data_IF_725212320370
#
_entry.id   IF_725212320370
#
_cell.length_a   1.000
_cell.length_b   1.000
_cell.length_c   1.000
_cell.angle_alpha   90.00
_cell.angle_beta   90.00
_cell.angle_gamma   90.00
#
_symmetry.space_group_name_H-M   'P 1'
#
loop_
_entity.id
_entity.type
_entity.pdbx_description
1 polymer ?
#
# COMPACT_ATOMS: atom_id res chain seq x y z
N UNK A 1 -25.86 4.57 81.01
CA UNK A 1 -26.18 6.32 80.30
C UNK A 1 -25.81 6.20 79.19
N UNK A 2 -26.77 6.49 78.23
CA UNK A 2 -26.13 6.88 76.41
C UNK A 2 -25.23 6.42 75.78
N UNK A 3 -25.29 5.99 74.79
CA UNK A 3 -26.53 6.17 73.58
C UNK A 3 -26.51 7.44 72.73
N UNK A 4 -26.11 7.51 71.26
CA UNK A 4 -26.00 8.49 70.35
C UNK A 4 -24.92 9.84 70.56
N UNK A 5 -24.44 9.51 69.09
CA UNK A 5 -24.38 11.01 67.86
C UNK A 5 -22.87 10.15 67.61
N UNK A 6 -23.56 9.22 66.39
CA UNK A 6 -23.87 9.93 64.89
C UNK A 6 -23.37 10.73 64.28
N UNK A 7 -22.35 11.00 62.75
CA UNK A 7 -22.61 11.23 61.67
C UNK A 7 -21.58 12.36 61.61
N UNK A 8 -20.89 12.16 60.19
CA UNK A 8 -20.17 13.05 59.51
C UNK A 8 -18.52 13.45 59.45
N UNK A 9 -17.91 12.81 58.88
CA UNK A 9 -16.89 13.57 57.60
C UNK A 9 -16.22 12.37 56.84
N UNK A 10 -16.83 11.63 55.60
CA UNK A 10 -16.11 11.15 54.94
C UNK A 10 -16.42 12.20 54.21
N UNK A 11 -14.42 12.83 53.95
CA UNK A 11 -14.29 13.74 53.13
C UNK A 11 -14.70 12.97 51.72
N UNK A 12 -15.56 13.74 51.06
CA UNK A 12 -15.73 13.21 49.11
C UNK A 12 -14.47 13.75 48.49
N UNK A 13 -13.65 13.13 48.56
CA UNK A 13 -12.50 13.46 47.73
C UNK A 13 -13.24 12.74 46.16
N UNK A 14 -14.40 14.01 45.96
CA UNK A 14 -15.20 13.95 44.47
C UNK A 14 -14.10 14.43 43.28
N UNK A 15 -13.34 13.65 42.84
CA UNK A 15 -12.63 13.63 41.68
C UNK A 15 -13.67 13.93 40.77
N UNK A 16 -13.92 15.54 40.47
CA UNK A 16 -14.68 15.97 38.75
C UNK A 16 -14.00 15.49 37.94
N UNK A 17 -14.36 13.82 37.48
CA UNK A 17 -14.09 13.85 36.25
C UNK A 17 -14.66 14.45 35.40
N UNK A 18 -14.64 16.04 35.35
CA UNK A 18 -14.60 16.76 33.92
C UNK A 18 -15.05 15.65 32.71
N UNK A 19 -16.37 15.53 32.35
CA UNK A 19 -16.26 14.93 30.83
C UNK A 19 -15.72 15.49 29.62
N UNK A 20 -14.63 15.00 29.38
CA UNK A 20 -14.03 15.66 27.97
C UNK A 20 -14.51 14.95 27.42
N UNK A 21 -15.70 15.85 26.81
CA UNK A 21 -16.97 16.11 25.95
C UNK A 21 -15.92 15.88 24.62
N UNK A 22 -16.16 14.48 23.57
CA UNK A 22 -15.41 14.95 22.49
C UNK A 22 -16.21 15.40 21.79
N UNK A 23 -16.13 16.42 21.44
CA UNK A 23 -16.81 17.76 20.04
C UNK A 23 -16.21 17.01 18.66
N UNK A 24 -16.83 16.86 17.93
CA UNK A 24 -17.07 16.72 16.78
C UNK A 24 -16.05 17.48 16.08
N UNK A 25 -15.18 17.35 15.54
CA UNK A 25 -14.14 18.44 14.67
C UNK A 25 -14.75 19.25 13.32
N UNK A 26 -14.49 20.52 13.86
CA UNK A 26 -15.13 21.50 12.83
C UNK A 26 -14.59 21.50 11.81
N UNK A 27 -14.86 21.48 10.26
CA UNK A 27 -14.43 22.21 9.39
C UNK A 27 -14.91 23.48 9.21
N UNK A 28 -13.83 24.53 9.43
CA UNK A 28 -14.29 26.03 10.01
C UNK A 28 -14.35 27.20 8.45
N UNK A 29 -13.14 26.37 7.91
CA UNK A 29 -12.67 27.77 6.55
C UNK A 29 -12.20 26.13 5.23
N UNK A 30 -12.31 26.91 4.41
CA UNK A 30 -11.68 26.27 3.45
C UNK A 30 -11.05 27.59 2.24
N UNK A 31 -9.29 27.05 1.60
CA UNK A 31 -8.79 28.40 1.45
C UNK A 31 -7.96 27.57 -0.01
N UNK A 32 -8.04 28.43 -0.89
CA UNK A 32 -7.37 27.98 -1.90
C UNK A 32 -6.09 28.61 -2.32
N UNK A 33 -5.08 28.14 -2.95
CA UNK A 33 -3.93 28.96 -3.38
C UNK A 33 -3.26 28.15 -4.69
N UNK A 34 -3.15 29.12 -5.80
CA UNK A 34 -2.76 28.64 -7.34
C UNK A 34 -1.44 28.62 -7.10
N UNK A 35 -0.44 28.07 -8.00
CA UNK A 35 1.10 28.18 -8.38
C UNK A 35 1.02 27.42 -10.12
N UNK A 36 2.03 27.96 -10.57
CA UNK A 36 2.06 27.09 -11.87
C UNK A 36 1.90 25.68 -12.26
N UNK A 37 2.24 24.66 -10.80
CA UNK A 37 1.90 23.18 -11.15
C UNK A 37 1.06 22.52 -10.65
N UNK A 38 0.25 23.87 -9.31
CA UNK A 38 -1.01 22.95 -9.24
C UNK A 38 -1.83 23.37 -8.58
N UNK A 39 -2.69 23.09 -7.64
CA UNK A 39 -4.00 23.88 -7.28
C UNK A 39 -3.72 23.16 -5.64
N UNK A 40 -3.89 23.99 -4.65
CA UNK A 40 -3.92 23.85 -3.10
C UNK A 40 -5.25 24.16 -2.70
N UNK A 41 -5.82 23.19 -1.96
CA UNK A 41 -6.92 23.45 -1.23
C UNK A 41 -6.91 23.22 -0.10
N UNK A 42 -6.66 23.99 0.98
CA UNK A 42 -6.38 23.45 2.42
C UNK A 42 -8.02 24.09 3.36
N UNK A 43 -8.71 22.89 3.92
CA UNK A 43 -9.34 23.18 4.86
C UNK A 43 -8.91 22.84 6.42
N UNK A 44 -9.09 24.11 7.06
CA UNK A 44 -8.95 24.58 8.30
C UNK A 44 -10.19 23.52 9.75
N UNK A 45 -9.23 22.99 10.14
CA UNK A 45 -10.10 22.05 11.07
C UNK A 45 -9.66 22.46 12.96
N UNK A 46 -10.89 22.13 13.65
CA UNK A 46 -10.87 22.73 14.76
C UNK A 46 -9.92 21.31 15.96
N UNK A 47 -9.65 20.45 15.32
CA UNK A 47 -9.50 19.15 16.01
C UNK A 47 -8.62 18.06 15.17
N UNK A 48 -8.50 17.08 15.13
CA UNK A 48 -8.05 16.16 14.53
C UNK A 48 -8.98 15.43 13.88
N UNK A 49 -8.93 14.69 12.89
CA UNK A 49 -9.97 13.63 12.01
C UNK A 49 -9.22 13.02 11.26
N UNK A 50 -9.74 11.41 11.08
CA UNK A 50 -9.33 11.08 10.14
C UNK A 50 -10.32 10.72 8.54
N UNK A 51 -10.17 10.85 8.03
CA UNK A 51 -10.90 10.68 6.34
C UNK A 51 -10.26 9.59 4.95
N UNK A 52 -10.98 9.69 3.92
CA UNK A 52 -11.03 9.02 3.03
C UNK A 52 -10.81 9.71 1.81
N UNK A 53 -10.51 9.43 0.58
CA UNK A 53 -10.59 10.07 -0.72
C UNK A 53 -10.33 9.09 -1.60
N UNK A 54 -11.24 9.47 -2.67
CA UNK A 54 -11.56 8.78 -3.85
C UNK A 54 -11.65 9.44 -4.73
N UNK A 55 -11.75 8.90 -6.08
CA UNK A 55 -12.34 9.58 -7.34
C UNK A 55 -13.38 9.30 -8.25
N UNK A 56 -14.25 9.62 -8.57
CA UNK A 56 -15.52 8.80 -9.56
C UNK A 56 -15.23 9.73 -10.98
N UNK A 57 -15.44 8.93 -11.87
CA UNK A 57 -15.59 9.40 -13.60
C UNK A 57 -16.75 9.44 -14.14
N UNK A 58 -17.23 10.11 -14.71
CA UNK A 58 -18.58 10.34 -15.57
C UNK A 58 -19.66 10.71 -14.33
N UNK A 59 -19.56 11.85 -14.23
CA UNK A 59 -18.68 12.62 -13.96
C UNK A 59 -17.71 13.10 -13.15
N UNK A 60 -16.18 13.53 -13.66
CA UNK A 60 -14.65 13.07 -12.51
C UNK A 60 -15.59 14.62 -11.53
N UNK A 61 -14.96 13.74 -10.24
CA UNK A 61 -15.43 14.06 -8.78
C UNK A 61 -14.36 13.47 -7.94
N UNK A 62 -14.02 14.45 -6.98
CA UNK A 62 -13.07 14.13 -5.97
C UNK A 62 -13.77 13.95 -5.00
N UNK A 63 -14.11 12.74 -3.83
CA UNK A 63 -14.77 12.34 -2.39
C UNK A 63 -13.80 12.37 -1.43
N UNK A 64 -13.67 13.65 -0.82
CA UNK A 64 -13.46 13.68 0.85
C UNK A 64 -14.67 13.20 1.88
N UNK A 65 -14.51 12.24 2.61
CA UNK A 65 -14.90 11.63 3.78
C UNK A 65 -14.27 11.91 4.98
N UNK A 66 -14.83 12.69 5.65
CA UNK A 66 -14.25 13.21 7.06
C UNK A 66 -14.85 12.27 8.27
N UNK A 67 -14.70 11.75 9.00
CA UNK A 67 -15.27 10.71 9.53
C UNK A 67 -15.00 11.97 11.47
N UNK A 68 -16.29 11.57 11.65
CA UNK A 68 -16.60 12.79 13.33
C UNK A 68 -16.32 14.00 13.22
N UNK A 69 -16.10 14.65 11.33
CA UNK A 69 -16.51 16.07 11.76
C UNK A 69 -17.70 16.52 10.71
N UNK A 70 -17.72 17.77 11.01
CA UNK A 70 -18.89 18.37 11.06
C UNK A 70 -18.42 19.72 10.03
N UNK A 71 -19.00 19.95 8.87
CA UNK A 71 -19.09 21.61 8.52
C UNK A 71 -19.29 22.41 9.18
N UNK A 72 -19.18 23.85 9.63
CA UNK A 72 -19.35 25.10 10.20
C UNK A 72 -19.16 26.17 9.35
N UNK A 73 -18.00 25.86 8.32
CA UNK A 73 -17.69 27.16 7.34
C UNK A 73 -18.62 27.04 5.68
N UNK A 74 -18.70 28.27 5.60
CA UNK A 74 -19.16 28.49 4.11
C UNK A 74 -18.37 28.46 3.25
N UNK A 75 -18.52 27.45 1.79
CA UNK A 75 -17.45 27.52 0.84
C UNK A 75 -17.63 28.49 -0.40
N UNK A 76 -18.88 29.24 -0.48
CA UNK A 76 -19.24 29.59 -1.13
C UNK A 76 -18.86 30.94 -2.36
N UNK A 77 -17.68 31.21 -1.12
CA UNK A 77 -16.85 32.50 -1.17
C UNK A 77 -15.42 31.89 -2.40
N UNK A 78 -15.22 30.82 -2.10
CA UNK A 78 -13.70 30.62 -2.81
C UNK A 78 -13.76 31.02 -4.65
N UNK A 79 -13.01 31.68 -4.68
CA UNK A 79 -12.72 31.99 -6.35
C UNK A 79 -12.24 30.72 -6.98
N UNK A 80 -13.47 29.96 -7.58
CA UNK A 80 -13.13 28.84 -8.30
C UNK A 80 -12.94 29.13 -9.56
N UNK A 81 -12.85 30.25 -10.42
CA UNK A 81 -12.83 30.60 -11.66
C UNK A 81 -11.83 30.52 -12.11
N UNK A 82 -11.20 29.67 -13.42
CA UNK A 82 -9.94 29.35 -13.91
C UNK A 82 -9.37 28.11 -12.77
N UNK A 83 -9.45 27.35 -12.59
CA UNK A 83 -9.29 25.96 -11.80
C UNK A 83 -9.95 24.95 -12.25
N UNK A 84 -9.32 24.05 -11.56
CA UNK A 84 -9.62 22.59 -12.19
C UNK A 84 -10.94 22.34 -10.87
N UNK A 85 -11.54 22.99 -9.72
CA UNK A 85 -12.35 22.59 -9.41
C UNK A 85 -14.02 23.30 -10.09
N UNK A 86 -15.14 22.78 -10.68
CA UNK A 86 -16.27 23.70 -11.18
C UNK A 86 -17.01 24.03 -9.72
N UNK A 87 -17.53 23.19 -8.83
CA UNK A 87 -17.84 23.02 -7.82
C UNK A 87 -17.49 22.00 -6.61
N UNK A 88 -18.42 22.76 -5.22
CA UNK A 88 -17.84 22.33 -4.00
C UNK A 88 -19.08 22.36 -2.98
N UNK A 89 -19.40 20.83 -2.93
CA UNK A 89 -20.51 20.40 -1.94
C UNK A 89 -20.05 19.72 -1.05
N UNK A 90 -20.91 19.61 0.17
CA UNK A 90 -20.59 18.89 1.20
C UNK A 90 -22.32 19.09 1.48
N UNK A 91 -22.17 17.56 2.24
CA UNK A 91 -23.26 16.86 3.35
C UNK A 91 -22.72 16.23 4.26
N UNK A 92 -23.49 15.70 5.23
CA UNK A 92 -23.72 15.05 6.25
C UNK A 92 -24.03 13.57 5.20
N UNK A 93 -23.16 12.70 6.10
CA UNK A 93 -22.92 11.28 5.18
C UNK A 93 -22.43 9.89 6.03
N UNK A 94 -23.31 9.08 6.86
CA UNK A 94 -23.46 7.99 8.03
C UNK A 94 -23.45 8.76 9.10
N UNK A 95 -23.21 8.22 10.19
CA UNK A 95 -23.39 8.79 11.67
C UNK A 95 -22.21 9.76 11.98
N UNK A 96 -22.77 11.45 11.75
CA UNK A 96 -21.38 12.08 12.09
C UNK A 96 -20.40 12.31 11.38
N UNK A 97 -20.62 11.78 10.39
CA UNK A 97 -18.83 12.33 8.89
C UNK A 97 -20.01 13.17 8.22
N UNK A 98 -18.81 13.76 7.57
CA UNK A 98 -19.15 14.60 6.60
C UNK A 98 -18.32 14.50 5.28
N UNK A 99 -19.30 14.35 4.10
CA UNK A 99 -18.39 14.53 2.95
C UNK A 99 -18.71 15.60 2.03
N UNK A 100 -17.47 15.54 1.55
CA UNK A 100 -17.21 16.75 0.53
C UNK A 100 -17.06 16.11 -0.80
N UNK A 101 -17.40 16.59 -1.99
CA UNK A 101 -17.71 16.62 -3.03
C UNK A 101 -16.67 17.45 -4.25
N UNK A 102 -15.69 17.78 -4.80
CA UNK A 102 -15.32 18.72 -5.27
C UNK A 102 -15.88 17.92 -6.82
N UNK A 103 -16.76 18.72 -7.82
CA UNK A 103 -16.83 18.58 -8.90
C UNK A 103 -15.67 19.32 -9.87
N UNK A 104 -15.19 18.06 -10.53
CA UNK A 104 -13.83 18.66 -11.42
C UNK A 104 -13.87 18.86 -12.77
N UNK A 105 -12.95 19.78 -13.41
CA UNK A 105 -13.12 20.08 -15.09
C UNK A 105 -12.92 19.18 -16.13
N UNK A 106 -11.47 18.31 -15.42
CA UNK A 106 -10.80 17.33 -15.77
C UNK A 106 -10.04 16.69 -14.86
N UNK A 107 -9.64 15.48 -15.19
CA UNK A 107 -8.91 14.18 -13.80
C UNK A 107 -8.09 15.14 -12.91
N UNK A 108 -8.01 15.01 -11.86
CA UNK A 108 -6.73 15.52 -11.26
C UNK A 108 -5.36 14.20 -10.39
N UNK A 109 -4.59 14.32 -10.13
CA UNK A 109 -3.62 13.76 -9.16
C UNK A 109 -3.97 14.54 -7.97
N UNK A 110 -4.21 14.03 -6.99
CA UNK A 110 -4.08 14.26 -5.49
C UNK A 110 -3.58 13.69 -4.91
N UNK A 111 -2.52 14.99 -3.85
CA UNK A 111 -1.79 14.24 -2.69
C UNK A 111 -2.67 15.14 -1.60
N UNK A 112 -2.82 14.23 -0.51
CA UNK A 112 -3.62 14.72 0.60
C UNK A 112 -3.04 14.35 1.65
N UNK A 113 -2.92 15.33 2.65
CA UNK A 113 -1.93 15.39 4.32
C UNK A 113 -2.72 16.14 5.05
N UNK A 114 -2.57 15.16 6.33
CA UNK A 114 -2.69 16.33 7.97
C UNK A 114 -1.74 17.05 8.21
N UNK A 115 -2.00 18.47 8.24
CA UNK A 115 -1.11 19.04 9.71
C UNK A 115 -1.62 19.50 10.96
N UNK A 116 -0.89 18.96 11.92
CA UNK A 116 -0.91 19.67 12.91
C UNK A 116 -0.82 21.15 13.54
N UNK A 117 -1.48 21.28 14.68
CA UNK A 117 -1.90 22.80 14.82
C UNK A 117 -0.20 22.87 15.06
N UNK A 118 0.29 24.60 14.46
CA UNK A 118 1.61 24.83 14.23
C UNK A 118 1.32 26.50 14.38
N UNK A 119 2.09 26.91 15.57
CA UNK A 119 1.78 28.57 16.17
C UNK A 119 0.45 28.71 16.06
N UNK A 120 -0.44 29.76 15.39
CA UNK A 120 -1.62 30.43 15.73
C UNK A 120 -2.61 29.74 14.60
N UNK A 121 -2.32 28.33 14.23
CA UNK A 121 -2.99 27.85 13.23
C UNK A 121 -3.15 26.47 13.63
N UNK A 122 -4.71 25.77 13.62
CA UNK A 122 -4.96 24.86 13.90
C UNK A 122 -4.38 23.27 13.34
N UNK A 123 -5.34 22.47 13.27
CA UNK A 123 -5.27 21.11 12.11
C UNK A 123 -5.76 21.75 10.67
N UNK A 124 -4.93 21.43 9.77
CA UNK A 124 -5.60 21.75 8.69
C UNK A 124 -5.23 19.95 7.69
N UNK A 125 -6.14 19.81 7.11
CA UNK A 125 -6.46 18.94 5.77
C UNK A 125 -5.68 20.02 4.56
N UNK A 126 -4.83 19.20 3.53
CA UNK A 126 -4.14 20.08 2.66
C UNK A 126 -4.38 19.14 1.64
N UNK A 127 -5.13 19.45 0.27
CA UNK A 127 -4.86 18.87 -0.56
C UNK A 127 -4.58 19.59 -2.08
N UNK A 128 -3.74 18.66 -2.21
CA UNK A 128 -2.54 19.28 -3.50
C UNK A 128 -3.09 18.79 -4.69
N UNK A 129 -3.75 19.15 -5.86
CA UNK A 129 -4.72 18.57 -6.83
C UNK A 129 -3.60 19.26 -8.09
N UNK A 130 -2.82 18.80 -8.19
CA UNK A 130 -2.02 19.04 -9.83
C UNK A 130 -3.54 18.11 -10.86
N UNK A 131 -3.77 19.18 -11.63
CA UNK A 131 -4.77 18.85 -12.82
C UNK A 131 -3.51 17.68 -13.58
N UNK A 132 -4.32 16.38 -13.87
CA UNK A 132 -3.83 15.35 -14.66
C UNK A 132 -3.28 16.36 -15.71
N UNK A 133 -2.63 16.02 -16.38
CA UNK A 133 -2.58 16.57 -18.09
C UNK A 133 -3.46 15.54 -18.39
N UNK A 134 -4.32 16.23 -19.05
CA UNK A 134 -5.31 14.89 -19.43
C UNK A 134 -4.65 14.10 -20.11
N UNK A 135 -4.40 12.66 -19.91
CA UNK A 135 -4.16 11.83 -21.07
C UNK A 135 -5.26 12.65 -22.21
N UNK A 136 -4.73 13.31 -22.93
CA UNK A 136 -4.11 13.09 -23.83
C UNK A 136 -3.53 11.77 -23.84
N UNK A 137 -3.86 11.07 -24.74
CA UNK A 137 -3.72 11.37 -25.92
C UNK A 137 -2.76 12.06 -26.44
N UNK A 138 -1.63 11.58 -26.38
CA UNK A 138 -0.62 12.21 -27.49
C UNK A 138 -1.80 11.91 -28.74
N UNK A 139 -2.73 12.78 -29.43
CA UNK A 139 -2.38 13.13 -30.88
C UNK A 139 -1.28 13.69 -31.56
N UNK A 140 -0.56 12.48 -31.25
CA UNK A 140 0.52 12.68 -31.70
C UNK A 140 0.72 14.35 -32.56
N UNK A 141 1.59 14.97 -31.70
CA UNK A 141 2.62 15.89 -32.18
C UNK A 141 3.31 15.07 -33.44
N UNK A 142 3.20 15.12 -34.75
CA UNK A 142 3.29 14.64 -35.94
C UNK A 142 4.51 15.13 -35.59
N UNK A 143 5.19 15.02 -35.16
CA UNK A 143 6.98 14.97 -35.15
C UNK A 143 7.45 13.91 -35.47
N UNK A 144 7.14 13.65 -36.87
CA UNK A 144 8.09 12.67 -37.72
C UNK A 144 9.39 13.29 -36.99
N UNK A 145 10.02 11.77 -35.92
CA UNK A 145 11.41 11.48 -35.21
C UNK A 145 11.50 10.32 -35.15
N UNK A 146 11.65 9.44 -36.07
CA UNK A 146 11.56 7.90 -35.79
C UNK A 146 12.63 7.47 -34.25
N UNK A 147 12.20 7.77 -33.78
CA UNK A 147 12.50 7.29 -32.14
C UNK A 147 11.50 5.90 -31.92
N UNK A 148 12.39 4.69 -32.20
CA UNK A 148 11.73 3.22 -32.12
C UNK A 148 11.07 3.35 -30.30
N UNK A 149 10.28 2.62 -30.45
CA UNK A 149 9.47 2.58 -29.20
C UNK A 149 10.79 1.40 -28.32
N UNK A 150 10.75 1.66 -27.04
CA UNK A 150 12.15 1.17 -26.85
C UNK A 150 11.79 -0.39 -26.46
N UNK A 151 10.60 -0.37 -26.27
CA UNK A 151 10.50 -2.19 -26.01
C UNK A 151 10.87 -2.75 -25.13
N UNK A 152 11.40 -1.95 -23.87
CA UNK A 152 11.86 -2.89 -23.06
C UNK A 152 11.25 -3.68 -22.16
N UNK A 153 11.95 -4.50 -21.46
CA UNK A 153 11.21 -5.74 -21.24
C UNK A 153 10.86 -4.90 -18.81
N UNK A 154 9.78 -5.77 -18.63
CA UNK A 154 9.45 -5.07 -17.16
C UNK A 154 10.05 -5.70 -16.57
N UNK A 155 10.50 -5.53 -15.44
CA UNK A 155 11.81 -6.25 -14.66
C UNK A 155 10.76 -6.72 -13.42
N UNK A 156 10.82 -7.75 -13.07
CA UNK A 156 10.26 -8.13 -11.64
C UNK A 156 11.38 -8.62 -11.05
N UNK A 157 11.79 -8.23 -9.83
CA UNK A 157 12.39 -9.30 -8.79
C UNK A 157 11.60 -10.06 -7.66
N UNK A 158 11.74 -11.28 -7.92
CA UNK A 158 11.63 -12.00 -7.19
C UNK A 158 12.67 -12.41 -6.10
N UNK A 159 11.58 -12.49 -4.77
CA UNK A 159 12.38 -12.42 -3.23
C UNK A 159 11.77 -13.94 -2.99
N UNK A 160 12.80 -15.04 -3.14
CA UNK A 160 12.32 -15.87 -1.91
C UNK A 160 12.45 -15.63 -0.35
N UNK A 161 11.82 -15.58 0.01
CA UNK A 161 11.53 -15.83 1.40
C UNK A 161 12.81 -16.33 2.26
N UNK A 162 13.51 -16.02 3.39
CA UNK A 162 14.33 -16.68 4.55
C UNK A 162 15.65 -17.13 3.77
N UNK A 163 16.59 -18.14 4.07
CA UNK A 163 17.76 -18.82 3.15
C UNK A 163 18.76 -18.77 4.33
N UNK A 164 19.96 -19.84 3.89
CA UNK A 164 20.73 -20.05 4.49
C UNK A 164 20.56 -20.68 6.27
N UNK A 165 20.70 -19.57 7.42
CA UNK A 165 20.86 -20.32 8.97
C UNK A 165 19.33 -19.98 9.17
N UNK A 166 18.04 -19.14 8.07
CA UNK A 166 16.93 -19.22 8.36
C UNK A 166 16.46 -20.00 7.71
N UNK A 167 15.70 -20.76 8.24
CA UNK A 167 14.54 -22.16 7.70
C UNK A 167 13.72 -21.40 7.40
N UNK A 168 13.09 -20.05 7.99
CA UNK A 168 12.28 -19.80 8.21
C UNK A 168 10.67 -20.86 9.03
N UNK A 169 9.74 -20.87 8.74
CA UNK A 169 8.50 -21.55 8.82
C UNK A 169 9.47 -23.26 8.92
N UNK A 170 9.19 -24.03 9.87
CA UNK A 170 9.28 -25.79 9.79
C UNK A 170 7.68 -26.04 10.22
N UNK A 171 7.35 -27.17 9.00
CA UNK A 171 6.23 -28.17 9.35
C UNK A 171 6.20 -29.31 10.37
N UNK A 172 5.42 -29.74 10.25
CA UNK A 172 5.60 -30.91 11.24
C UNK A 172 6.42 -32.23 11.15
N UNK A 173 6.35 -32.61 9.60
CA UNK A 173 7.62 -33.41 9.45
C UNK A 173 9.07 -32.69 8.88
N UNK A 174 9.15 -31.54 9.39
CA UNK A 174 10.52 -31.11 8.92
C UNK A 174 10.55 -30.46 7.59
N UNK A 175 10.25 -30.07 6.84
CA UNK A 175 9.64 -29.58 5.44
C UNK A 175 10.30 -27.87 6.03
N UNK A 176 10.55 -27.29 4.98
CA UNK A 176 10.99 -25.89 5.77
C UNK A 176 10.68 -24.51 4.38
N UNK A 177 9.94 -23.82 4.77
CA UNK A 177 9.91 -22.89 3.88
C UNK A 177 10.47 -22.60 3.04
N UNK A 178 12.26 -22.17 3.64
CA UNK A 178 12.73 -21.31 2.34
C UNK A 178 12.90 -22.53 1.32
N UNK A 179 12.84 -24.02 1.38
CA UNK A 179 13.07 -24.80 0.47
C UNK A 179 11.60 -24.96 -0.43
N UNK A 180 10.53 -24.15 -0.27
CA UNK A 180 9.38 -24.66 -0.81
C UNK A 180 9.39 -23.16 -1.28
N UNK A 181 9.83 -21.97 -0.85
CA UNK A 181 10.21 -20.47 -1.48
C UNK A 181 10.74 -20.41 -2.49
N UNK A 182 12.06 -20.86 -2.21
CA UNK A 182 12.78 -20.85 -3.02
C UNK A 182 12.26 -21.98 -4.67
N UNK A 183 11.83 -22.86 -4.25
CA UNK A 183 11.31 -23.52 -5.94
C UNK A 183 10.18 -22.92 -6.23
N UNK A 184 9.36 -22.07 -5.36
CA UNK A 184 8.46 -21.61 -6.26
C UNK A 184 8.98 -20.21 -6.70
N UNK A 185 9.87 -19.76 -6.24
CA UNK A 185 10.42 -18.61 -6.84
C UNK A 185 11.28 -18.43 -8.34
N UNK A 186 12.06 -20.06 -7.97
CA UNK A 186 12.46 -20.26 -9.51
C UNK A 186 11.58 -20.80 -10.21
N UNK A 187 10.45 -21.76 -10.12
CA UNK A 187 9.57 -22.25 -11.12
C UNK A 187 8.78 -20.62 -11.66
N UNK A 188 8.92 -19.21 -11.09
CA UNK A 188 7.92 -18.18 -11.40
C UNK A 188 9.35 -17.55 -12.67
N UNK A 189 10.60 -17.39 -11.70
CA UNK A 189 11.13 -16.51 -12.46
C UNK A 189 11.27 -16.97 -13.79
N UNK A 190 10.98 -19.12 -14.17
CA UNK A 190 11.74 -19.48 -15.43
C UNK A 190 10.13 -19.07 -16.13
N UNK A 191 9.36 -19.23 -15.62
CA UNK A 191 7.85 -19.03 -16.45
C UNK A 191 7.73 -17.30 -16.79
N UNK A 192 8.30 -16.54 -16.11
CA UNK A 192 8.74 -15.28 -16.41
C UNK A 192 9.43 -14.69 -17.67
N UNK A 193 10.44 -15.54 -17.73
CA UNK A 193 11.93 -15.63 -18.83
C UNK A 193 11.46 -15.92 -19.65
N UNK A 194 10.04 -17.10 -19.90
CA UNK A 194 9.65 -17.91 -21.65
C UNK A 194 8.63 -16.32 -22.08
N UNK A 195 8.37 -15.50 -21.21
CA UNK A 195 7.30 -14.59 -21.19
C UNK A 195 7.97 -13.35 -22.45
N UNK A 196 7.90 -12.96 -23.50
CA UNK A 196 8.21 -11.55 -24.10
C UNK A 196 7.88 -10.40 -23.50
N UNK A 197 8.86 -9.45 -23.13
CA UNK A 197 8.55 -8.63 -22.49
C UNK A 197 8.34 -8.29 -21.07
N UNK A 198 9.16 -9.55 -20.32
CA UNK A 198 9.64 -9.89 -19.12
C UNK A 198 11.09 -10.06 -19.13
N UNK A 199 11.78 -9.67 -17.92
CA UNK A 199 12.98 -9.47 -17.50
C UNK A 199 12.96 -10.05 -15.91
N UNK A 200 13.69 -10.84 -15.28
CA UNK A 200 13.31 -11.72 -13.97
C UNK A 200 14.42 -11.38 -13.04
N UNK A 201 14.59 -11.14 -12.20
CA UNK A 201 16.30 -11.14 -11.02
C UNK A 201 15.18 -12.03 -9.96
N UNK A 202 16.43 -12.87 -9.48
CA UNK A 202 16.07 -13.41 -7.77
C UNK A 202 16.92 -13.04 -6.97
N UNK A 203 16.19 -12.62 -5.79
CA UNK A 203 17.26 -11.88 -4.52
C UNK A 203 18.60 -12.65 -4.15
N UNK A 204 17.86 -14.23 -4.26
CA UNK A 204 18.71 -15.58 -3.67
C UNK A 204 18.42 -16.63 -5.14
N UNK A 205 19.26 -17.08 -5.54
CA UNK A 205 19.20 -18.38 -6.17
C UNK A 205 19.58 -19.65 -5.76
N UNK A 206 19.92 -19.76 -4.72
CA UNK A 206 20.05 -21.03 -3.58
C UNK A 206 19.98 -20.71 -2.27
N UNK A 207 20.40 -21.26 -1.50
CA UNK A 207 20.23 -21.51 -0.07
C UNK A 207 21.39 -20.35 0.29
N UNK A 208 20.68 -19.53 0.63
CA UNK A 208 21.99 -18.48 1.31
C UNK A 208 21.16 -17.12 1.87
N UNK A 209 21.70 -16.81 2.63
CA UNK A 209 20.87 -15.57 3.71
C UNK A 209 20.89 -14.63 3.60
N UNK A 210 19.94 -13.50 3.18
CA UNK A 210 19.94 -12.28 2.80
C UNK A 210 19.17 -11.46 3.50
N UNK A 211 20.15 -10.24 4.46
CA UNK A 211 19.09 -9.62 5.23
C UNK A 211 17.74 -8.92 4.32
N UNK A 212 17.00 -8.56 5.06
CA UNK A 212 15.56 -7.67 4.60
C UNK A 212 15.76 -6.41 3.60
N UNK A 213 16.56 -5.65 4.41
CA UNK A 213 17.10 -4.48 3.64
C UNK A 213 17.66 -4.68 2.44
N UNK A 214 18.71 -5.84 2.28
CA UNK A 214 19.48 -5.75 1.25
C UNK A 214 18.63 -6.82 0.20
N UNK A 215 17.72 -7.41 0.39
CA UNK A 215 16.47 -7.54 -0.45
C UNK A 215 15.80 -6.26 -1.31
N UNK A 216 15.33 -5.45 -0.63
CA UNK A 216 15.19 -4.07 -1.24
C UNK A 216 16.44 -3.33 -1.88
N UNK A 217 16.99 -3.02 -1.27
CA UNK A 217 18.15 -2.76 -1.89
C UNK A 217 18.72 -3.50 -3.53
N UNK A 218 18.65 -4.84 -3.75
CA UNK A 218 18.63 -5.47 -5.17
C UNK A 218 17.25 -5.01 -5.81
N UNK A 219 16.29 -4.69 -5.35
CA UNK A 219 15.17 -4.35 -6.05
C UNK A 219 14.99 -2.90 -6.83
N UNK A 220 15.45 -2.14 -5.98
CA UNK A 220 16.14 -0.54 -6.17
C UNK A 220 17.01 -0.62 -7.22
N UNK A 221 18.38 -1.01 -7.10
CA UNK A 221 19.54 -1.65 -7.74
C UNK A 221 19.63 -2.33 -9.53
N UNK A 222 18.21 -2.85 -9.63
CA UNK A 222 17.79 -3.50 -10.66
C UNK A 222 16.63 -2.65 -11.61
N UNK A 223 16.11 -1.06 -10.97
CA UNK A 223 15.10 -0.82 -11.45
C UNK A 223 14.09 -1.86 -11.68
N UNK A 224 13.83 -2.52 -10.65
CA UNK A 224 12.66 -3.04 -10.37
C UNK A 224 11.09 -2.17 -10.96
N UNK A 225 10.24 -2.98 -11.87
CA UNK A 225 9.00 -2.34 -12.31
C UNK A 225 8.31 -3.21 -11.22
N UNK A 226 8.38 -3.96 -10.34
CA UNK A 226 7.76 -4.37 -9.59
C UNK A 226 8.89 -5.03 -8.38
N UNK A 227 8.43 -5.68 -6.83
CA UNK A 227 8.79 -6.61 -6.09
C UNK A 227 8.11 -7.68 -5.65
N UNK A 228 8.24 -8.98 -5.39
CA UNK A 228 7.20 -9.82 -5.05
C UNK A 228 8.17 -10.75 -4.20
N UNK A 229 7.71 -10.97 -3.15
CA UNK A 229 8.58 -11.70 -1.56
C UNK A 229 7.48 -13.01 -1.62
N UNK A 230 7.98 -14.04 -1.71
CA UNK A 230 7.11 -15.36 -1.59
C UNK A 230 7.45 -16.29 -0.36
N UNK A 231 6.85 -16.21 0.14
CA UNK A 231 6.73 -17.06 1.60
C UNK A 231 5.73 -18.20 1.66
N UNK A 232 5.60 -18.99 2.41
CA UNK A 232 5.08 -20.34 3.34
C UNK A 232 4.72 -20.18 4.63
N UNK A 233 4.06 -19.08 5.02
CA UNK A 233 4.71 -18.85 6.44
C UNK A 233 4.18 -20.04 7.80
N UNK A 234 4.07 -19.42 8.94
CA UNK A 234 3.31 -20.20 10.08
C UNK A 234 2.76 -19.34 10.67
N UNK A 235 1.26 -19.90 11.35
CA UNK A 235 0.49 -19.48 12.01
C UNK A 235 0.55 -19.60 13.58
N UNK A 236 -0.32 -18.65 14.43
CA UNK A 236 -0.51 -19.34 15.34
C UNK A 236 -1.62 -20.09 15.90
N UNK A 237 -2.29 -20.33 15.18
CA UNK A 237 -3.43 -21.27 14.66
C UNK A 237 -3.26 -22.61 13.78
N UNK A 238 -2.65 -23.91 14.07
CA UNK A 238 -2.78 -24.71 12.93
C UNK A 238 -3.83 -24.72 12.24
N UNK A 239 -4.76 -24.25 12.57
CA UNK A 239 -6.13 -24.30 11.24
C UNK A 239 -6.25 -23.25 10.44
N UNK A 240 -5.38 -22.54 10.20
CA UNK A 240 -5.37 -20.96 9.25
C UNK A 240 -4.82 -21.96 8.26
N UNK A 241 -4.97 -21.82 6.99
CA UNK A 241 -4.83 -22.75 5.81
C UNK A 241 -4.83 -21.26 4.65
N UNK A 242 -4.15 -21.59 3.68
CA UNK A 242 -4.43 -20.96 2.26
C UNK A 242 -3.96 -19.79 2.02
N UNK A 243 -3.99 -19.57 0.79
CA UNK A 243 -2.79 -18.17 0.27
C UNK A 243 -3.29 -16.26 1.20
N UNK A 244 -2.65 -15.87 1.30
CA UNK A 244 -2.93 -14.64 1.24
C UNK A 244 -2.05 -13.76 0.65
N UNK A 245 -2.32 -12.53 0.77
CA UNK A 245 -0.96 -11.12 -0.31
C UNK A 245 -0.86 -10.00 1.07
N UNK A 246 -0.07 -9.39 1.00
CA UNK A 246 0.16 -8.26 1.69
C UNK A 246 0.74 -7.54 1.28
N UNK A 247 0.59 -5.85 1.49
CA UNK A 247 1.44 -4.31 1.33
C UNK A 247 1.71 -3.59 2.74
N UNK A 248 2.69 -2.56 2.26
CA UNK A 248 3.21 -2.07 3.08
C UNK A 248 1.87 -0.90 3.83
N UNK A 249 1.73 -0.80 4.79
CA UNK A 249 1.38 -0.17 5.95
C UNK A 249 1.50 0.59 6.69
N UNK A 250 2.00 2.15 6.76
CA UNK A 250 2.98 2.96 7.63
C UNK A 250 2.19 3.60 8.96
N UNK A 251 0.34 3.11 8.74
CA UNK A 251 -0.30 3.71 9.31
C UNK A 251 -0.92 2.31 10.75
N UNK A 252 0.01 1.05 10.95
CA UNK A 252 -0.21 0.25 11.41
C UNK A 252 -1.08 -0.59 10.52
N UNK A 253 -1.36 -1.86 11.09
CA UNK A 253 -2.02 -3.65 10.86
C UNK A 253 -3.36 -3.56 10.67
N UNK A 254 -3.84 -4.10 9.06
CA UNK A 254 -5.13 -4.49 8.56
C UNK A 254 -5.76 -5.07 9.84
N UNK A 255 -5.18 -6.25 10.39
CA UNK A 255 -6.19 -6.77 10.81
C UNK A 255 -4.71 -7.75 12.37
N UNK A 256 -5.23 -8.11 13.69
CA UNK A 256 -3.99 -8.83 14.10
C UNK A 256 -3.19 -10.04 13.55
N UNK A 257 -3.88 -10.34 12.94
CA UNK A 257 -3.66 -11.74 11.97
C UNK A 257 -2.21 -11.20 11.29
N UNK A 258 -2.37 -9.60 10.39
CA UNK A 258 -1.18 -9.30 9.46
C UNK A 258 -0.21 -8.29 10.27
N UNK A 259 -0.29 -7.71 11.69
CA UNK A 259 0.66 -7.77 12.43
C UNK A 259 1.27 -8.83 12.97
N UNK A 260 0.85 -10.02 13.25
CA UNK A 260 1.91 -10.93 13.92
C UNK A 260 2.67 -11.54 12.66
N UNK A 261 2.23 -11.65 11.20
CA UNK A 261 3.26 -12.28 10.36
C UNK A 261 4.17 -11.18 10.41
N UNK A 262 4.04 -9.60 10.43
CA UNK A 262 4.98 -8.37 9.95
C UNK A 262 6.05 -8.69 11.32
N UNK A 263 5.49 -9.03 12.34
CA UNK A 263 6.40 -8.92 13.31
C UNK A 263 7.14 -10.36 13.37
N UNK A 264 6.56 -11.15 13.04
CA UNK A 264 7.40 -12.68 12.46
C UNK A 264 8.67 -12.57 11.79
N UNK A 265 8.30 -12.10 10.37
CA UNK A 265 8.88 -12.11 9.23
C UNK A 265 9.96 -11.04 9.30
N UNK A 266 9.63 -9.62 10.23
CA UNK A 266 11.08 -8.21 10.62
C UNK A 266 11.97 -9.38 11.42
N UNK A 267 11.66 -10.64 12.37
CA UNK A 267 12.64 -10.87 13.33
C UNK A 267 13.65 -12.14 12.46
N UNK A 268 13.35 -12.17 11.37
CA UNK A 268 14.16 -13.18 10.55
C UNK A 268 15.85 -12.77 10.76
N UNK A 269 15.82 -10.84 10.16
CA UNK A 269 16.82 -10.46 10.27
C UNK A 269 17.46 -10.37 12.05
N UNK A 270 16.89 -10.69 13.36
CA UNK A 270 17.65 -10.63 14.72
C UNK A 270 18.25 -12.45 14.24
N UNK A 271 17.72 -13.47 13.94
CA UNK A 271 18.26 -14.47 13.55
C UNK A 271 20.13 -14.54 12.98
N UNK A 272 19.76 -13.23 12.20
CA UNK A 272 21.10 -12.68 11.77
C UNK A 272 21.76 -11.82 12.31
N UNK A 273 21.52 -11.31 13.61
CA UNK A 273 21.93 -10.35 13.96
C UNK A 273 23.27 -10.36 15.31
N UNK A 274 24.01 -11.29 14.89
CA UNK A 274 25.24 -11.47 15.70
C UNK A 274 26.43 -10.08 15.63
N UNK A 275 25.84 -9.57 14.60
CA UNK A 275 26.81 -8.32 13.86
C UNK A 275 25.46 -7.13 13.21
N UNK A 276 26.05 -5.75 13.57
CA UNK A 276 25.94 -4.82 12.88
C UNK A 276 24.52 -4.18 13.68
N UNK A 277 25.03 -3.57 14.98
CA UNK A 277 24.76 -2.09 15.33
C UNK A 277 25.33 -1.25 14.57
N UNK A 278 25.22 -0.38 13.69
CA UNK A 278 25.35 1.25 13.34
C UNK A 278 24.43 1.51 12.26
N UNK A 279 23.70 2.45 12.59
CA UNK A 279 22.87 3.14 11.89
C UNK A 279 22.88 4.88 12.37
N UNK A 280 23.82 5.43 12.03
CA UNK A 280 24.08 6.68 11.98
C UNK A 280 23.61 7.42 10.93
N UNK A 281 22.80 8.60 10.83
CA UNK A 281 22.78 9.91 10.36
C UNK A 281 21.89 9.93 9.12
N UNK A 282 21.28 10.45 8.41
CA UNK A 282 20.74 11.89 7.92
C UNK A 282 19.49 12.58 8.10
N UNK A 283 20.00 13.98 7.68
CA UNK A 283 18.62 14.91 8.07
C UNK A 283 17.74 14.96 7.42
N UNK A 284 16.27 15.05 7.92
CA UNK A 284 15.38 15.22 7.53
C UNK A 284 14.85 17.31 7.00
N UNK A 285 14.53 17.54 6.23
CA UNK A 285 13.47 18.54 5.69
C UNK A 285 13.92 19.07 4.46
N UNK A 286 13.25 18.04 3.36
CA UNK A 286 12.77 18.94 1.95
C UNK A 286 12.92 17.74 1.12
N UNK A 287 13.21 16.25 1.29
CA UNK A 287 12.83 15.34 0.94
C UNK A 287 11.43 14.23 1.12
N UNK A 288 11.09 14.87 2.50
CA UNK A 288 9.59 14.59 2.53
C UNK A 288 8.34 14.12 1.80
N UNK A 289 7.93 15.60 1.09
CA UNK A 289 6.88 15.52 0.26
C UNK A 289 6.99 14.53 -1.14
N UNK A 290 8.30 14.69 -1.17
CA UNK A 290 8.27 14.02 -3.14
C UNK A 290 8.54 12.40 -2.43
N UNK A 291 9.17 12.06 -1.63
CA UNK A 291 8.98 10.75 -1.04
C UNK A 291 7.74 10.24 -0.45
N UNK A 292 7.31 10.56 0.50
CA UNK A 292 5.43 10.24 0.83
C UNK A 292 4.51 10.08 -0.75
N UNK A 293 4.57 11.32 -1.86
CA UNK A 293 3.96 10.93 -3.05
C UNK A 293 4.51 9.57 -3.79
N UNK A 294 5.85 9.67 -3.48
CA UNK A 294 6.47 8.23 -4.18
C UNK A 294 5.84 6.89 -3.39
N UNK A 295 6.01 7.24 -2.30
CA UNK A 295 5.26 6.76 -1.61
C UNK A 295 4.19 5.72 -1.54
N UNK A 296 2.85 7.31 -1.73
CA UNK A 296 1.98 6.75 -1.65
C UNK A 296 1.13 6.49 -3.14
N UNK A 297 1.94 6.46 -3.99
CA UNK A 297 1.76 5.73 -5.30
C UNK A 297 1.99 4.35 -6.05
N UNK A 298 3.13 4.15 -5.03
CA UNK A 298 3.81 3.02 -5.04
C UNK A 298 2.83 1.68 -4.11
N UNK A 299 1.99 2.77 -3.32
CA UNK A 299 1.50 1.67 -2.19
C UNK A 299 0.33 1.47 -3.26
N UNK A 300 -0.46 2.12 -3.81
CA UNK A 300 -1.78 2.02 -4.44
C UNK A 300 -1.16 1.15 -6.01
N UNK A 301 -0.47 1.22 -6.28
CA UNK A 301 0.15 0.17 -7.28
C UNK A 301 0.61 -1.24 -6.62
N UNK A 302 1.06 -0.90 -5.41
CA UNK A 302 0.94 -2.35 -4.65
C UNK A 302 -0.09 -2.81 -3.96
N UNK A 303 -1.04 -2.61 -3.97
CA UNK A 303 -2.50 -2.72 -3.69
C UNK A 303 -3.60 -3.64 -4.92
N UNK A 304 -3.02 -2.98 -5.91
CA UNK A 304 -3.85 -3.04 -7.42
C UNK A 304 -3.68 -4.32 -7.61
N UNK A 305 -1.99 -4.51 -8.11
CA UNK A 305 -1.14 -5.69 -7.98
C UNK A 305 -1.78 -6.92 -7.14
N UNK A 306 -1.36 -6.19 -5.87
CA UNK A 306 -1.72 -7.24 -5.01
C UNK A 306 -3.41 -8.35 -5.15
N UNK A 307 -4.16 -7.51 -5.04
CA UNK A 307 -5.30 -7.97 -5.02
C UNK A 307 -5.60 -8.55 -6.54
N UNK A 308 -4.84 -8.59 -7.95
CA UNK A 308 -4.49 -9.53 -9.31
C UNK A 308 -3.99 -10.30 -9.06
N UNK A 309 -2.69 -10.39 -8.12
CA UNK A 309 -2.32 -11.69 -7.49
C UNK A 309 -3.28 -12.65 -6.73
N UNK A 310 -3.90 -11.93 -5.75
CA UNK A 310 -5.00 -12.69 -4.59
C UNK A 310 -6.05 -13.13 -5.78
N UNK A 311 -6.53 -12.68 -6.48
CA UNK A 311 -7.69 -13.23 -7.09
C UNK A 311 -7.11 -14.48 -8.56
N UNK A 312 -6.14 -14.52 -8.48
CA UNK A 312 -5.40 -15.82 -9.19
C UNK A 312 -5.00 -16.82 -8.72
N UNK A 313 -4.55 -16.58 -7.18
CA UNK A 313 -4.35 -17.97 -6.57
C UNK A 313 -5.67 -18.34 -5.83
N UNK A 314 -6.87 -17.54 -5.50
CA UNK A 314 -7.97 -18.03 -5.68
C UNK A 314 -8.22 -19.32 -5.90
N UNK A 315 -7.94 -19.61 -7.70
CA UNK A 315 -8.49 -20.89 -8.48
C UNK A 315 -7.17 -21.94 -8.02
N UNK A 316 -6.25 -21.84 -7.14
CA UNK A 316 -5.26 -22.84 -6.63
C UNK A 316 -5.17 -23.61 -5.95
N UNK A 317 -5.55 -22.51 -4.47
CA UNK A 317 -5.76 -22.90 -3.31
C UNK A 317 -6.81 -21.71 -2.19
N UNK A 318 -7.34 -22.16 -1.40
CA UNK A 318 -8.22 -21.24 -0.77
C UNK A 318 -7.75 -20.51 -0.02
N UNK A 319 -8.09 -18.84 -0.02
CA UNK A 319 -7.92 -17.94 -0.04
C UNK A 319 -8.05 -17.54 1.70
N UNK A 320 -7.07 -17.95 2.48
CA UNK A 320 -6.66 -16.85 4.04
C UNK A 320 -7.86 -15.78 4.38
N UNK A 321 -7.02 -14.68 3.41
CA UNK A 321 -7.93 -13.47 3.39
C UNK A 321 -8.59 -13.53 1.80
N UNK A 322 -10.00 -13.32 1.90
CA UNK A 322 -10.39 -12.64 0.47
C UNK A 322 -9.82 -11.20 0.04
N UNK A 323 -9.32 -10.73 0.53
CA UNK A 323 -8.63 -9.15 0.57
C UNK A 323 -7.40 -9.23 0.86
N UNK A 324 -6.53 -8.08 0.05
CA UNK A 324 -5.07 -7.48 0.25
C UNK A 324 -4.74 -6.93 1.76
N UNK A 325 -4.20 -7.52 2.60
CA UNK A 325 -3.65 -6.95 3.87
C UNK A 325 -2.81 -6.19 3.76
N UNK A 326 -2.43 -5.24 4.91
CA UNK A 326 -0.89 -4.65 4.96
C UNK A 326 -0.68 -4.63 6.64
N UNK A 327 0.41 -4.44 6.64
CA UNK A 327 1.44 -4.38 7.99
C UNK A 327 2.83 -3.87 7.50
N UNK A 328 3.52 -3.38 8.48
CA UNK A 328 4.78 -2.98 8.56
C UNK A 328 5.99 -4.20 8.30
N UNK A 329 5.34 -4.82 7.03
CA UNK A 329 6.50 -5.80 6.43
C UNK A 329 7.80 -4.87 6.45
N UNK A 330 9.24 -4.86 6.89
CA UNK A 330 10.67 -4.58 6.48
C UNK A 330 10.39 -4.86 4.91
N UNK A 331 10.60 -6.12 4.14
CA UNK A 331 11.01 -6.40 2.75
C UNK A 331 10.36 -5.57 1.83
N UNK A 332 9.09 -4.77 2.15
CA UNK A 332 8.03 -4.41 1.92
C UNK A 332 8.56 -2.35 1.40
N UNK A 333 9.39 -2.05 2.68
CA UNK A 333 9.69 -0.72 2.24
C UNK A 333 10.59 -0.46 1.55
N UNK A 334 9.88 -0.24 -0.14
CA UNK A 334 10.25 0.67 -0.94
C UNK A 334 9.63 1.65 -1.57
N UNK A 335 10.50 2.80 -1.42
CA UNK A 335 9.62 3.83 -2.12
C UNK A 335 8.89 3.89 -3.55
N UNK A 336 9.85 3.44 -3.98
CA UNK A 336 9.49 3.70 -5.72
C UNK A 336 9.35 2.50 -6.43
N UNK A 337 9.28 1.34 -5.36
CA UNK A 337 8.99 0.02 -6.27
C UNK A 337 7.81 -0.51 -5.90
N UNK A 338 6.47 -1.04 -6.38
CA UNK A 338 5.40 -1.51 -5.83
C UNK A 338 5.86 -2.87 -5.64
N UNK A 339 5.69 -3.20 -4.01
CA UNK A 339 6.32 -4.11 -3.35
C UNK A 339 4.59 -5.19 -2.57
N UNK A 340 4.95 -6.28 -2.85
CA UNK A 340 4.39 -7.65 -2.46
C UNK A 340 4.73 -8.42 -1.69
N UNK A 341 4.01 -8.89 -0.73
CA UNK A 341 4.38 -10.32 -0.14
C UNK A 341 3.29 -11.20 -0.07
N UNK A 342 3.81 -12.13 -0.71
CA UNK A 342 2.54 -13.63 -0.85
C UNK A 342 2.93 -14.60 0.18
N UNK A 343 2.18 -15.04 1.39
CA UNK A 343 1.75 -16.12 1.41
C UNK A 343 0.95 -17.54 0.69
N UNK A 344 2.06 -18.21 0.22
CA UNK A 344 0.98 -19.51 -0.40
C UNK A 344 0.65 -20.69 0.26
N UNK A 345 0.55 -20.37 1.67
CA UNK A 345 0.05 -21.37 2.29
C UNK A 345 0.74 -21.15 3.77
N UNK A 346 0.13 -21.87 4.78
CA UNK A 346 0.51 -22.18 5.92
C UNK A 346 1.81 -24.02 5.89
N UNK A 347 2.78 -23.66 5.95
CA UNK A 347 3.05 -24.73 6.37
C UNK A 347 2.73 -25.42 7.88
N UNK A 348 2.71 -24.35 8.62
CA UNK A 348 2.06 -25.08 9.64
C UNK A 348 0.78 -25.90 10.10
N UNK A 349 -0.08 -25.64 9.05
CA UNK A 349 -1.23 -26.60 8.78
C UNK A 349 -0.92 -27.51 8.02
N UNK A 350 -1.49 -28.76 8.72
CA UNK A 350 -0.92 -30.40 7.85
C UNK A 350 -1.45 -30.51 6.32
N UNK A 351 -2.28 -29.72 6.23
CA UNK A 351 -2.98 -29.64 4.83
C UNK A 351 -1.87 -29.25 3.52
N UNK A 352 -2.06 -27.73 3.82
CA UNK A 352 -1.17 -27.11 3.46
C UNK A 352 0.20 -27.02 3.27
N UNK A 353 0.78 -27.57 4.23
CA UNK A 353 2.50 -28.50 4.00
C UNK A 353 2.32 -29.15 3.38
N UNK A 354 1.34 -30.36 3.26
CA UNK A 354 1.48 -31.46 2.32
C UNK A 354 1.54 -31.34 0.74
N UNK A 355 0.63 -30.08 0.33
CA UNK A 355 0.30 -29.83 -0.84
C UNK A 355 1.65 -28.28 -1.11
N UNK A 356 2.13 -27.81 0.23
CA UNK A 356 3.51 -26.82 -0.62
C UNK A 356 4.56 -27.38 -0.81
N UNK A 357 4.63 -28.97 -0.32
CA UNK A 357 6.31 -29.22 -1.06
C UNK A 357 5.66 -30.22 -2.16
N UNK A 358 4.63 -30.41 -2.75
CA UNK A 358 4.00 -30.83 -4.05
C UNK A 358 5.14 -30.09 -5.63
N UNK A 359 5.70 -30.79 -6.41
CA UNK A 359 6.00 -30.32 -7.46
C UNK A 359 4.79 -29.53 -8.36
N UNK A 360 3.48 -30.49 -8.27
CA UNK A 360 2.47 -30.14 -9.11
C UNK A 360 1.66 -28.62 -8.52
N UNK A 361 1.81 -28.45 -6.79
CA UNK A 361 1.30 -27.82 -5.92
C UNK A 361 2.29 -26.25 -6.49
N UNK A 362 3.27 -26.46 -6.23
CA UNK A 362 4.39 -25.35 -6.40
C UNK A 362 4.78 -24.95 -8.04
N UNK A 363 4.60 -25.44 -8.91
CA UNK A 363 4.21 -25.37 -10.27
C UNK A 363 2.43 -24.51 -10.53
N UNK A 364 1.45 -24.87 -10.01
CA UNK A 364 0.41 -24.35 -10.23
C UNK A 364 0.69 -23.05 -9.40
N UNK A 365 0.74 -23.01 -8.22
CA UNK A 365 1.15 -21.61 -7.56
C UNK A 365 2.30 -20.47 -8.10
N UNK A 366 3.48 -20.72 -9.06
CA UNK A 366 4.01 -20.10 -9.93
C UNK A 366 3.46 -19.92 -11.21
N UNK A 367 2.78 -20.69 -12.07
CA UNK A 367 1.61 -20.23 -13.18
C UNK A 367 0.81 -19.10 -12.03
N UNK A 368 -0.18 -18.82 -11.23
CA UNK A 368 -1.12 -18.19 -10.91
C UNK A 368 -0.36 -17.37 -10.06
N UNK A 369 1.21 -17.10 -10.02
CA UNK A 369 1.83 -15.92 -9.79
C UNK A 369 1.48 -15.07 -10.83
N UNK A 370 2.48 -16.11 -12.12
CA UNK A 370 2.15 -15.26 -13.26
C UNK A 370 1.07 -14.67 -13.78
N UNK A 371 0.19 -15.44 -14.09
CA UNK A 371 -1.16 -14.68 -14.73
C UNK A 371 -1.55 -13.83 -13.85
N UNK A 372 -1.22 -13.40 -12.60
CA UNK A 372 -1.81 -12.40 -11.54
C UNK A 372 -0.68 -11.04 -12.21
N UNK A 373 0.75 -11.42 -12.55
CA UNK A 373 1.47 -10.39 -12.87
C UNK A 373 1.16 -9.92 -14.24
N UNK A 374 0.63 -10.73 -15.27
CA UNK A 374 0.45 -10.74 -16.74
C UNK A 374 -0.76 -9.79 -16.73
N UNK A 375 -1.71 -10.27 -15.76
CA UNK A 375 -2.75 -9.25 -15.63
C UNK A 375 -3.06 -7.82 -15.58
N UNK A 376 -1.89 -7.43 -14.23
CA UNK A 376 -1.79 -6.24 -13.76
C UNK A 376 -1.07 -6.36 -14.98
N UNK A 377 -0.17 -6.37 -15.38
CA UNK A 377 1.04 -5.26 -16.70
C UNK A 377 0.27 -5.20 -17.75
N UNK A 378 -0.85 -5.80 -18.04
CA UNK A 378 -1.69 -5.82 -19.18
C UNK A 378 -2.75 -4.54 -18.69
N UNK A 379 -2.90 -4.25 -17.72
CA UNK A 379 -3.68 -3.24 -17.14
C UNK A 379 -3.48 -2.00 -16.88
N UNK A 380 -1.90 -2.44 -16.44
CA UNK A 380 -1.00 -1.48 -16.46
C UNK A 380 0.65 -1.22 -17.10
N UNK A 381 0.49 -0.86 -17.88
CA UNK A 381 2.22 -1.38 -18.84
C UNK A 381 2.37 -0.43 -18.27
N UNK A 382 3.93 -0.47 -17.82
CA UNK A 382 5.21 0.50 -17.62
C UNK A 382 5.40 1.37 -18.73
N UNK A 383 5.56 2.72 -18.67
CA UNK A 383 6.10 3.22 -20.27
C UNK A 383 7.29 2.56 -21.06
N UNK A 384 7.39 2.74 -22.24
CA UNK A 384 7.90 1.93 -23.14
C UNK A 384 8.32 0.37 -22.66
N UNK A 385 7.47 0.05 -22.08
CA UNK A 385 7.53 -1.56 -21.79
C UNK A 385 7.02 -2.05 -23.68
N UNK A 386 7.27 -3.62 -23.79
CA UNK A 386 7.33 -4.18 -24.54
C UNK A 386 5.51 -4.05 -24.75
N UNK A 387 4.73 -4.62 -23.60
CA UNK A 387 3.48 -4.42 -23.59
C UNK A 387 2.85 -3.29 -23.58
N UNK A 388 3.90 -1.97 -23.45
CA UNK A 388 2.73 -0.64 -23.68
C UNK A 388 2.65 -0.48 -25.33
N UNK A 389 3.91 -0.59 -25.74
CA UNK A 389 3.52 -0.67 -27.10
C UNK A 389 2.96 -1.50 -27.86
N UNK A 390 2.60 -2.51 -27.54
CA UNK A 390 1.78 -3.75 -27.68
C UNK A 390 0.33 -3.12 -28.08
N UNK A 391 -0.06 -2.40 -26.34
CA UNK A 391 -1.16 -2.00 -26.69
C UNK A 391 -1.80 -0.79 -27.74
N UNK A 392 -0.51 0.23 -27.91
CA UNK A 392 -0.20 1.39 -28.89
C UNK A 392 -0.56 0.32 -30.10
N UNK A 393 -0.37 -0.53 -30.84
CA UNK A 393 -0.38 -0.82 -32.18
C UNK A 393 -1.87 -1.72 -31.87
N UNK A 394 -2.66 -1.92 -31.21
CA UNK A 394 -3.76 -2.34 -31.22
C UNK A 394 -5.03 -1.48 -31.40
N UNK A 395 -4.20 -0.46 -30.78
CA UNK A 395 -5.32 0.85 -30.54
C UNK A 395 -5.24 1.68 -32.40
N UNK A 396 -4.29 1.49 -32.52
CA UNK A 396 -3.62 2.04 -34.09
C UNK A 396 -4.66 1.19 -35.30
N UNK A 397 -5.28 0.13 -35.25
CA UNK A 397 -5.34 -0.97 -35.88
C UNK A 397 -7.12 -1.24 -35.56
N UNK A 398 -8.13 -0.56 -34.65
CA UNK A 398 -8.66 -0.54 -34.09
C UNK A 398 -9.60 0.79 -34.83
#
# INVERSE_FOLDING_TARGET
>A
MHRRHLLNLILASAAFALPFGVSATQIRNARLWRSDEKLRLVFDLSGPVQYKTFSLSAPERLIIDLSGANLSGDFSQLALSNTVIRSIRSGQFGHGDTRIVLDLSSPVQLASFLLPPQDCQGHRLVLDLKTAAPLQMAAATETTVDKAHPKRDIIVVVDPGHGGKDPGAVGAKGEREKDVVLSIAQLLAKRLKREKGFDVKLVRNDDFFVPLRKRVEIARKHNADMFISVHADAAPRLTASGASVYCLSEGGATSATARFMAQRENGADLLGATSLLNLKDKDPMLAGVILDMSMNATLAASLQLGSTVLGSLAGITTLHQKRVEQAGFAVLKSPDVPSILVETGFISNARDSQRLVTARHQQAVADGLFEGLQRYFQKNPPVNSYIAWQQEQKKSQA
#
